data_IF_581129411208
#
_entry.id   IF_581129411208
#
_cell.length_a   1.000
_cell.length_b   1.000
_cell.length_c   1.000
_cell.angle_alpha   90.00
_cell.angle_beta   90.00
_cell.angle_gamma   90.00
#
_symmetry.space_group_name_H-M   'P 1'
#
loop_
_entity.id
_entity.type
_entity.pdbx_description
1 polymer ?
#
# COMPACT_ATOMS: atom_id res chain seq x y z
N UNK A 1 -12.09 16.48 -55.37
CA UNK A 1 -11.15 17.49 -56.16
C UNK A 1 -9.85 17.98 -55.43
N UNK A 2 -8.87 17.57 -56.61
CA UNK A 2 -7.31 18.49 -56.40
C UNK A 2 -6.54 18.63 -55.15
N UNK A 3 -5.79 18.20 -54.14
CA UNK A 3 -4.89 17.26 -54.73
C UNK A 3 -3.25 18.56 -55.47
N UNK A 4 -2.17 18.83 -54.64
CA UNK A 4 -0.95 18.78 -54.93
C UNK A 4 0.30 18.37 -53.24
N UNK A 5 0.99 17.72 -53.63
CA UNK A 5 2.29 17.17 -54.30
C UNK A 5 3.14 18.29 -54.43
N UNK A 6 4.51 18.15 -53.33
CA UNK A 6 5.78 17.22 -53.22
C UNK A 6 6.72 18.19 -53.84
N UNK A 7 8.56 18.18 -53.49
CA UNK A 7 9.33 16.57 -53.93
C UNK A 7 10.22 17.34 -52.94
N UNK A 8 11.15 16.43 -53.01
CA UNK A 8 12.65 16.83 -52.26
C UNK A 8 13.95 16.91 -53.23
N UNK A 9 14.66 17.27 -53.06
CA UNK A 9 15.97 16.46 -53.57
C UNK A 9 17.38 16.82 -52.86
N UNK A 10 18.36 15.53 -52.95
CA UNK A 10 19.43 15.35 -52.36
C UNK A 10 20.65 15.49 -52.74
N UNK A 11 21.82 16.25 -52.32
CA UNK A 11 23.31 16.09 -52.59
C UNK A 11 24.20 16.22 -53.91
N UNK A 12 25.42 16.38 -54.52
CA UNK A 12 26.62 16.33 -53.62
C UNK A 12 27.63 17.01 -53.68
N UNK A 13 28.78 16.77 -52.99
CA UNK A 13 30.23 17.26 -52.93
C UNK A 13 31.34 18.17 -54.18
N UNK A 14 31.79 18.57 -53.23
CA UNK A 14 33.51 18.63 -54.07
C UNK A 14 34.70 18.47 -53.42
N UNK A 15 35.82 18.49 -53.74
CA UNK A 15 36.58 18.17 -53.06
C UNK A 15 37.88 19.07 -54.03
N UNK A 16 38.94 19.39 -53.59
CA UNK A 16 40.29 19.74 -54.36
C UNK A 16 41.29 20.91 -53.43
N UNK A 17 42.33 21.24 -53.41
CA UNK A 17 43.44 20.28 -53.79
C UNK A 17 44.71 20.48 -52.87
N UNK A 18 45.88 19.39 -52.55
CA UNK A 18 47.28 19.42 -52.76
C UNK A 18 47.85 20.70 -52.91
N UNK A 19 49.26 20.94 -52.14
CA UNK A 19 50.28 21.23 -52.76
C UNK A 19 51.33 21.48 -51.86
N UNK A 20 52.29 20.76 -51.96
CA UNK A 20 53.74 20.25 -51.99
C UNK A 20 54.97 21.20 -51.07
N UNK A 21 55.60 20.27 -50.71
CA UNK A 21 57.20 19.96 -50.90
C UNK A 21 57.80 20.99 -50.58
N UNK A 22 59.29 20.92 -49.66
CA UNK A 22 60.21 21.38 -49.49
C UNK A 22 61.13 20.35 -48.62
N UNK A 23 62.72 20.02 -49.23
CA UNK A 23 63.48 18.92 -49.23
C UNK A 23 64.70 19.48 -48.33
N UNK A 24 65.18 19.24 -47.14
CA UNK A 24 66.85 19.22 -46.42
C UNK A 24 67.35 18.78 -45.43
N UNK A 25 67.61 17.51 -45.91
CA UNK A 25 69.75 17.49 -45.12
C UNK A 25 69.49 16.67 -44.19
N UNK A 26 69.61 15.27 -44.25
CA UNK A 26 70.90 14.88 -43.02
C UNK A 26 70.80 15.13 -41.74
N UNK A 27 70.89 13.70 -41.32
CA UNK A 27 71.97 13.14 -40.70
C UNK A 27 71.65 12.82 -39.04
N UNK A 28 71.71 11.35 -38.68
CA UNK A 28 71.97 10.45 -37.22
C UNK A 28 70.76 9.78 -37.19
N UNK A 29 70.73 8.44 -37.42
CA UNK A 29 70.37 7.28 -36.80
C UNK A 29 69.94 7.55 -35.21
N UNK A 30 68.88 7.71 -34.79
CA UNK A 30 68.97 7.44 -33.95
C UNK A 30 67.34 6.60 -33.69
N UNK A 31 67.41 5.28 -32.87
CA UNK A 31 66.52 3.59 -32.97
C UNK A 31 65.13 4.48 -32.02
N UNK A 32 64.20 4.41 -32.87
CA UNK A 32 62.64 4.30 -32.28
C UNK A 32 62.72 3.07 -31.93
N UNK A 33 62.50 3.04 -30.77
CA UNK A 33 61.80 1.54 -29.95
C UNK A 33 60.08 2.20 -30.42
N UNK A 34 59.38 1.14 -31.16
CA UNK A 34 57.73 1.41 -31.24
C UNK A 34 57.46 0.67 -29.93
N UNK A 35 56.79 1.57 -29.51
CA UNK A 35 55.69 0.39 -28.35
C UNK A 35 54.72 0.67 -29.05
N UNK A 36 54.30 -0.06 -29.41
CA UNK A 36 52.84 -0.45 -29.55
C UNK A 36 51.87 -0.69 -28.73
N UNK A 37 51.93 0.65 -28.36
CA UNK A 37 49.91 0.40 -27.10
C UNK A 37 49.02 -0.25 -28.20
N UNK A 38 48.76 -1.39 -28.11
CA UNK A 38 47.56 -1.75 -27.61
C UNK A 38 46.52 -1.47 -26.77
N UNK A 39 46.24 -0.46 -27.33
CA UNK A 39 44.60 0.15 -26.22
C UNK A 39 43.89 -1.01 -26.59
N UNK A 40 43.81 -1.97 -25.39
CA UNK A 40 42.48 -2.95 -25.11
C UNK A 40 41.55 -2.21 -24.65
N UNK A 41 40.52 -1.95 -25.35
CA UNK A 41 38.90 -1.33 -24.43
C UNK A 41 38.43 -2.98 -23.61
N UNK A 42 39.36 -2.61 -22.67
CA UNK A 42 38.52 -3.61 -21.68
C UNK A 42 37.17 -2.67 -21.31
N UNK A 43 36.30 -3.19 -22.06
CA UNK A 43 34.27 -3.18 -21.70
C UNK A 43 34.30 -3.69 -20.53
N UNK A 44 34.78 -2.71 -18.92
CA UNK A 44 34.43 -3.08 -18.03
C UNK A 44 33.23 -2.67 -17.63
N UNK A 45 32.11 -3.57 -17.77
CA UNK A 45 31.14 -3.85 -17.52
C UNK A 45 30.89 -2.96 -16.41
N UNK A 46 30.41 -1.94 -16.19
CA UNK A 46 29.89 -1.67 -14.81
C UNK A 46 28.78 -3.08 -14.24
N UNK A 47 29.18 -3.63 -13.33
CA UNK A 47 28.37 -4.03 -12.47
C UNK A 47 26.84 -3.41 -12.20
N UNK A 48 26.06 -3.58 -12.58
CA UNK A 48 24.52 -3.04 -12.40
C UNK A 48 24.67 -3.26 -10.73
N UNK A 49 24.73 -1.97 -10.52
CA UNK A 49 24.51 -2.03 -8.75
C UNK A 49 23.20 -2.37 -8.64
N UNK A 50 24.03 -3.70 -7.68
CA UNK A 50 22.87 -4.54 -6.79
C UNK A 50 22.22 -3.81 -6.32
N UNK A 51 20.74 -3.56 -6.84
CA UNK A 51 19.86 -2.50 -6.86
C UNK A 51 19.48 -3.28 -5.18
N UNK A 52 19.60 -2.26 -3.87
CA UNK A 52 19.22 -3.28 -2.48
C UNK A 52 17.80 -3.61 -3.01
N UNK A 53 17.43 -4.68 -2.11
CA UNK A 53 15.98 -5.05 -1.63
C UNK A 53 15.45 -4.06 -1.47
N UNK A 54 14.02 -3.46 -1.71
CA UNK A 54 13.46 -2.40 -1.49
C UNK A 54 13.12 -2.50 0.17
N UNK A 55 13.41 -1.50 1.17
CA UNK A 55 12.65 -1.25 2.60
C UNK A 55 11.29 -2.62 2.38
N UNK A 56 10.69 -2.80 3.60
CA UNK A 56 9.30 -2.94 4.33
C UNK A 56 8.71 -1.99 4.28
N UNK A 57 9.23 -0.53 4.35
CA UNK A 57 8.44 0.79 4.06
C UNK A 57 8.09 1.20 2.74
N UNK A 58 9.26 0.80 2.04
CA UNK A 58 8.96 0.93 0.26
C UNK A 58 7.73 -0.09 -0.36
N UNK A 59 8.38 -1.48 -0.20
CA UNK A 59 7.69 -2.38 -0.47
C UNK A 59 5.55 -2.07 -0.04
N UNK A 60 5.80 -1.59 1.23
CA UNK A 60 3.92 -1.43 1.71
C UNK A 60 3.29 0.03 1.00
N UNK A 61 4.56 1.10 0.92
CA UNK A 61 4.61 2.46 0.33
C UNK A 61 3.92 2.01 -1.12
N UNK A 62 4.18 1.56 -1.82
CA UNK A 62 4.43 1.00 -3.46
C UNK A 62 2.92 0.58 -3.78
N UNK A 63 2.35 -0.46 -2.49
CA UNK A 63 0.85 -0.84 -2.57
C UNK A 63 0.01 -0.28 -2.05
N UNK A 64 0.29 1.03 -1.17
CA UNK A 64 -0.71 1.31 -0.11
C UNK A 64 -2.10 1.87 -0.72
N UNK A 65 -2.82 1.63 -0.49
CA UNK A 65 -4.29 2.11 -1.32
C UNK A 65 -4.58 3.96 -1.42
N UNK A 66 -4.68 4.51 -2.45
CA UNK A 66 -4.95 5.61 -2.17
C UNK A 66 -6.83 5.15 -1.44
N UNK A 67 -7.13 6.17 -0.03
CA UNK A 67 -8.13 5.59 0.37
C UNK A 67 -9.31 6.63 0.36
N UNK A 68 -10.16 6.62 -0.27
CA UNK A 68 -11.50 7.65 -0.34
C UNK A 68 -12.27 7.03 0.80
N UNK A 69 -12.56 7.92 1.67
CA UNK A 69 -13.66 7.73 2.85
C UNK A 69 -14.87 9.05 2.52
N UNK A 70 -15.81 8.00 3.15
CA UNK A 70 -17.02 8.77 3.54
C UNK A 70 -17.14 9.06 4.66
N UNK A 71 -17.52 10.22 4.82
CA UNK A 71 -17.56 11.47 6.12
C UNK A 71 -18.94 11.67 6.67
N UNK A 72 -20.02 11.81 7.58
CA UNK A 72 -20.66 12.70 8.26
C UNK A 72 -20.43 13.56 8.57
N UNK A 73 -21.53 14.67 7.80
CA UNK A 73 -21.50 15.87 8.09
C UNK A 73 -21.91 16.35 9.49
N UNK A 74 -22.42 15.93 10.66
CA UNK A 74 -23.05 15.71 12.15
C UNK A 74 -21.92 15.81 12.81
N UNK A 75 -20.75 14.98 12.58
CA UNK A 75 -19.28 14.31 13.22
C UNK A 75 -18.27 14.26 12.57
N UNK A 76 -17.70 14.87 11.76
CA UNK A 76 -16.76 14.62 10.39
C UNK A 76 -15.75 13.60 11.08
N UNK A 77 -15.53 14.42 12.02
CA UNK A 77 -13.69 14.16 12.42
C UNK A 77 -13.80 12.92 13.55
N UNK A 78 -15.05 12.60 13.69
CA UNK A 78 -15.04 11.38 14.48
C UNK A 78 -14.90 9.88 13.60
N UNK A 79 -14.99 10.37 12.01
CA UNK A 79 -14.63 9.27 11.13
C UNK A 79 -12.84 9.83 10.69
N UNK A 80 -12.68 10.54 11.35
CA UNK A 80 -10.83 10.89 10.94
C UNK A 80 -10.05 9.47 11.08
N UNK A 81 -9.70 9.39 10.02
CA UNK A 81 -8.17 8.08 10.40
C UNK A 81 -7.07 8.97 10.99
N UNK A 82 -6.72 8.08 12.49
CA UNK A 82 -5.68 8.88 13.16
C UNK A 82 -4.77 7.79 13.85
N UNK A 83 -3.55 7.73 14.33
CA UNK A 83 -2.93 6.74 15.44
C UNK A 83 -3.68 6.09 16.52
N UNK A 84 -3.88 5.16 16.67
CA UNK A 84 -4.18 4.45 17.99
C UNK A 84 -3.98 5.20 19.28
N UNK A 85 -3.01 5.67 19.44
CA UNK A 85 -2.20 6.49 20.73
C UNK A 85 -2.14 8.17 20.27
N UNK A 86 -3.20 8.65 19.15
CA UNK A 86 -3.38 10.18 19.15
C UNK A 86 -3.20 11.05 20.27
N UNK A 87 -3.89 10.84 21.22
CA UNK A 87 -4.03 11.60 22.59
C UNK A 87 -2.66 11.36 23.34
N UNK A 88 -1.46 10.85 23.12
CA UNK A 88 -0.17 10.64 23.82
C UNK A 88 -0.25 9.01 24.64
N UNK A 89 -1.55 8.29 24.51
CA UNK A 89 -1.11 6.92 25.23
C UNK A 89 -1.30 5.81 24.53
N UNK A 90 -1.54 4.52 25.07
CA UNK A 90 -2.48 3.40 24.60
C UNK A 90 -3.56 3.09 25.08
N UNK A 91 -3.97 3.77 26.20
CA UNK A 91 -5.40 3.77 26.81
C UNK A 91 -6.43 3.91 26.00
N UNK A 92 -7.13 2.40 25.19
CA UNK A 92 -7.96 2.71 23.99
C UNK A 92 -9.26 2.83 24.92
N UNK A 93 -9.73 2.68 26.09
CA UNK A 93 -11.05 3.07 26.46
C UNK A 93 -11.48 4.70 26.74
N UNK A 94 -10.80 5.61 26.26
CA UNK A 94 -10.90 6.89 26.32
C UNK A 94 -10.77 7.69 25.18
N UNK A 95 -10.48 7.30 24.32
CA UNK A 95 -10.30 7.58 22.87
C UNK A 95 -11.45 8.31 22.25
N UNK A 96 -13.18 7.91 22.28
CA UNK A 96 -14.28 8.33 22.06
C UNK A 96 -13.89 9.92 22.69
N UNK A 97 -14.29 9.83 24.29
CA UNK A 97 -13.76 11.05 24.84
C UNK A 97 -12.61 11.71 24.29
N UNK A 98 -11.39 11.27 23.68
CA UNK A 98 -10.47 12.15 23.66
C UNK A 98 -10.50 12.66 21.89
N UNK A 99 -11.34 11.75 21.21
CA UNK A 99 -11.30 12.25 19.85
C UNK A 99 -11.79 14.24 19.57
N UNK A 100 -12.82 14.02 20.13
CA UNK A 100 -13.18 15.62 20.37
C UNK A 100 -12.15 16.99 21.17
N UNK A 101 -11.85 16.75 21.80
CA UNK A 101 -11.12 17.25 22.49
C UNK A 101 -9.60 18.24 21.97
N UNK A 102 -9.08 17.46 20.70
CA UNK A 102 -8.25 18.26 19.81
C UNK A 102 -8.41 17.25 18.79
N UNK A 103 -8.88 17.97 17.04
CA UNK A 103 -9.08 17.61 16.36
C UNK A 103 -7.45 17.65 15.68
N UNK A 104 -6.89 18.35 15.90
CA UNK A 104 -5.23 18.94 15.13
C UNK A 104 -4.36 17.32 15.66
N UNK A 105 -4.78 16.22 16.47
CA UNK A 105 -4.19 15.42 17.00
C UNK A 105 -4.92 14.70 16.05
N UNK A 106 -5.99 14.54 15.33
CA UNK A 106 -6.09 13.07 14.47
C UNK A 106 -5.45 13.22 13.36
N UNK A 107 -4.31 12.95 13.19
CA UNK A 107 -3.45 12.98 11.82
C UNK A 107 -3.49 11.36 11.41
N UNK A 108 -4.18 11.26 10.14
CA UNK A 108 -3.85 10.17 8.97
C UNK A 108 -2.78 9.76 9.08
N UNK A 109 -2.91 8.27 9.79
CA UNK A 109 -2.34 7.20 10.04
C UNK A 109 -2.85 5.70 9.36
N UNK A 110 -2.19 4.96 8.46
CA UNK A 110 -2.06 3.47 7.97
C UNK A 110 -1.07 2.92 8.71
N UNK A 111 -1.44 1.94 10.36
CA UNK A 111 -0.89 0.93 10.17
C UNK A 111 -1.03 -0.20 9.26
N UNK A 112 0.23 -0.89 8.96
CA UNK A 112 1.24 -1.67 8.03
C UNK A 112 1.67 -3.06 8.61
N UNK A 113 1.58 -4.56 8.00
CA UNK A 113 2.40 -5.39 8.43
C UNK A 113 2.74 -6.29 6.97
N UNK A 114 3.97 -6.85 6.75
CA UNK A 114 4.09 -7.66 6.08
C UNK A 114 4.85 -8.77 6.18
N UNK A 115 4.04 -10.17 5.41
CA UNK A 115 4.46 -11.55 5.74
C UNK A 115 4.90 -12.05 4.43
N UNK A 116 5.66 -12.89 4.36
CA UNK A 116 6.34 -13.37 3.17
C UNK A 116 6.39 -15.16 2.87
N UNK A 117 6.30 -15.66 1.92
CA UNK A 117 6.26 -16.61 1.37
C UNK A 117 7.38 -16.63 0.26
N UNK A 118 8.02 -17.61 -0.18
CA UNK A 118 8.88 -17.97 -1.19
C UNK A 118 8.24 -17.31 -2.38
N UNK A 119 7.39 -17.20 -2.61
CA UNK A 119 6.55 -16.78 -3.88
C UNK A 119 5.58 -15.14 -3.55
N UNK A 120 5.71 -14.85 -2.69
CA UNK A 120 4.28 -13.75 -2.20
C UNK A 120 4.69 -12.59 -1.42
N UNK A 121 4.42 -11.68 -1.44
CA UNK A 121 4.35 -10.95 0.01
C UNK A 121 2.93 -10.48 0.03
N UNK A 122 2.30 -11.13 1.36
CA UNK A 122 1.30 -10.24 1.86
C UNK A 122 1.27 -9.03 3.13
N UNK A 123 1.06 -8.04 2.37
CA UNK A 123 0.89 -6.65 3.20
C UNK A 123 -0.94 -6.15 3.66
N UNK A 124 -0.34 -6.02 4.86
CA UNK A 124 -1.79 -5.85 5.24
C UNK A 124 -1.55 -4.48 5.48
N UNK A 125 -2.89 -3.83 5.27
CA UNK A 125 -3.03 -2.26 5.73
C UNK A 125 -4.50 -2.30 6.98
N UNK A 126 -4.07 -1.44 8.29
CA UNK A 126 -5.35 -1.08 8.73
C UNK A 126 -5.57 0.51 9.24
N UNK A 127 -7.10 1.22 9.21
CA UNK A 127 -6.76 2.11 9.31
C UNK A 127 -8.27 2.36 10.82
N UNK A 128 -7.43 2.88 11.72
CA UNK A 128 -8.27 3.11 12.71
C UNK A 128 -8.51 4.61 12.69
N UNK A 129 -10.03 5.00 13.48
CA UNK A 129 -10.72 5.71 14.42
C UNK A 129 -10.94 5.61 15.14
N UNK A 130 -10.93 6.80 15.96
CA UNK A 130 -11.57 6.52 17.69
C UNK A 130 -12.68 5.95 17.87
N UNK A 131 -13.62 5.35 17.22
CA UNK A 131 -15.32 4.92 17.74
C UNK A 131 -15.72 4.37 16.10
N UNK A 132 -16.49 3.70 16.17
CA UNK A 132 -17.50 3.20 15.57
C UNK A 132 -19.04 3.87 15.97
N UNK A 133 -19.92 4.77 15.42
CA UNK A 133 -20.56 5.90 16.20
C UNK A 133 -22.03 5.60 14.91
N UNK A 134 -23.25 6.47 15.69
CA UNK A 134 -24.62 6.53 15.06
C UNK A 134 -25.27 7.78 15.56
N UNK A 135 -25.58 8.30 14.54
CA UNK A 135 -26.61 10.03 15.08
C UNK A 135 -28.06 9.38 16.31
N UNK A 136 -28.09 8.00 16.03
CA UNK A 136 -29.58 7.23 16.50
C UNK A 136 -29.07 5.67 17.49
N UNK A 137 -28.54 5.81 18.29
CA UNK A 137 -27.42 4.82 19.38
C UNK A 137 -29.12 3.71 19.93
N UNK A 138 -30.13 4.66 20.24
CA UNK A 138 -31.06 3.91 20.56
C UNK A 138 -32.20 3.37 19.91
N UNK A 139 -32.01 2.86 18.61
CA UNK A 139 -32.36 1.90 17.52
C UNK A 139 -31.40 0.51 17.46
N UNK A 140 -30.69 0.41 18.54
CA UNK A 140 -29.51 -0.96 18.03
C UNK A 140 -28.92 -1.03 17.19
N UNK A 141 -28.09 -0.07 16.25
CA UNK A 141 -27.36 0.24 15.44
C UNK A 141 -25.96 -0.32 16.30
N UNK A 142 -24.77 -0.85 15.77
CA UNK A 142 -23.58 -1.18 16.67
C UNK A 142 -23.02 0.16 16.34
N UNK A 143 -22.59 0.61 17.80
CA UNK A 143 -21.43 1.69 18.15
C UNK A 143 -20.74 1.46 19.14
N UNK A 144 -19.29 1.76 19.01
CA UNK A 144 -18.58 1.41 19.79
C UNK A 144 -17.10 2.02 19.75
N UNK A 145 -16.45 1.94 21.18
CA UNK A 145 -15.58 2.62 21.18
C UNK A 145 -13.84 2.11 20.42
N UNK A 146 -13.33 2.59 19.88
CA UNK A 146 -12.27 2.24 18.40
C UNK A 146 -13.24 1.62 17.67
N UNK A 147 -12.50 2.02 16.33
CA UNK A 147 -12.44 1.25 15.30
C UNK A 147 -11.59 1.00 14.38
N UNK A 148 -10.95 -0.23 13.91
CA UNK A 148 -10.35 -0.50 13.00
C UNK A 148 -10.45 -1.77 12.25
N UNK A 149 -10.41 -1.27 10.64
CA UNK A 149 -10.89 -2.17 9.47
C UNK A 149 -9.27 -1.95 8.25
N UNK A 150 -9.46 -3.44 7.67
CA UNK A 150 -8.43 -3.33 7.03
C UNK A 150 -8.24 -4.14 5.57
N UNK A 151 -7.32 -3.75 4.73
CA UNK A 151 -6.82 -4.15 3.75
C UNK A 151 -6.07 -5.68 3.12
N UNK A 152 -6.06 -6.64 3.08
CA UNK A 152 -4.64 -7.28 2.91
C UNK A 152 -5.09 -7.28 1.38
N UNK A 153 -3.40 -6.95 0.83
CA UNK A 153 -3.41 -7.02 -0.44
C UNK A 153 -1.75 -8.26 -0.74
N UNK A 154 -2.35 -8.82 -1.69
CA UNK A 154 -1.36 -10.41 -2.11
C UNK A 154 -0.74 -9.79 -3.48
N UNK A 155 0.91 -9.64 -2.99
CA UNK A 155 1.43 -8.96 -4.11
C UNK A 155 2.87 -10.17 -4.62
N UNK A 156 2.64 -11.14 -5.80
CA UNK A 156 3.29 -11.99 -6.23
C UNK A 156 4.45 -11.29 -6.57
N UNK A 157 5.81 -12.37 -6.55
CA UNK A 157 7.26 -12.38 -6.62
C UNK A 157 7.64 -12.25 -7.87
N UNK A 158 7.65 -11.71 -8.54
CA UNK A 158 7.46 -11.95 -10.33
C UNK A 158 9.24 -11.61 -10.55
N UNK A 159 10.33 -11.03 -10.14
CA UNK A 159 11.73 -10.72 -10.12
C UNK A 159 11.69 -9.59 -10.45
N UNK A 160 10.47 -8.51 -10.49
CA UNK A 160 10.65 -6.98 -9.85
C UNK A 160 11.20 -6.54 -9.26
N UNK A 161 11.29 -5.30 -8.57
CA UNK A 161 11.60 -4.93 -7.24
C UNK A 161 10.09 -4.69 -6.46
N UNK A 162 9.28 -4.49 -6.92
CA UNK A 162 7.70 -4.94 -6.15
C UNK A 162 6.73 -5.86 -6.68
N UNK A 163 6.81 -6.48 -7.67
CA UNK A 163 6.29 -7.52 -7.97
C UNK A 163 5.02 -6.93 -8.71
N UNK A 164 4.05 -8.02 -8.51
CA UNK A 164 2.50 -7.45 -9.06
C UNK A 164 1.27 -7.93 -8.12
N UNK A 165 0.76 -6.79 -7.83
CA UNK A 165 -0.76 -7.62 -7.10
C UNK A 165 -1.83 -8.37 -7.92
N UNK A 166 -2.15 -9.54 -7.15
CA UNK A 166 -3.07 -10.53 -7.65
C UNK A 166 -4.59 -10.24 -6.90
N UNK A 167 -4.53 -9.82 -6.09
CA UNK A 167 -5.78 -9.90 -5.15
C UNK A 167 -5.41 -9.11 -3.99
N UNK A 168 -6.91 -8.71 -3.52
CA UNK A 168 -7.10 -7.68 -2.47
C UNK A 168 -8.12 -8.09 -1.38
N UNK A 169 -8.27 -8.18 0.07
CA UNK A 169 -9.24 -9.03 0.65
C UNK A 169 -9.55 -7.78 1.64
N UNK A 170 -10.74 -6.64 1.59
CA UNK A 170 -10.97 -5.41 2.43
C UNK A 170 -11.81 -6.22 3.84
N UNK A 171 -11.64 -5.79 4.95
CA UNK A 171 -12.74 -6.02 5.91
C UNK A 171 -13.74 -4.86 6.13
N UNK A 172 -14.83 -5.49 6.52
CA UNK A 172 -16.81 -4.53 6.30
C UNK A 172 -17.27 -5.29 7.22
N UNK A 173 -16.96 -4.49 8.69
CA UNK A 173 -16.99 -4.70 9.75
C UNK A 173 -17.02 -6.48 9.93
N UNK A 174 -17.97 -7.20 10.07
CA UNK A 174 -17.46 -8.71 10.37
C UNK A 174 -17.20 -9.71 9.35
N UNK A 175 -17.43 -9.22 8.10
CA UNK A 175 -17.19 -9.98 6.81
C UNK A 175 -16.15 -9.54 5.96
N UNK A 176 -15.45 -10.07 5.20
CA UNK A 176 -14.46 -9.84 4.22
C UNK A 176 -14.98 -10.24 2.98
N UNK A 177 -14.46 -8.88 1.79
CA UNK A 177 -15.09 -9.34 0.84
C UNK A 177 -13.32 -9.29 -0.51
N UNK A 178 -13.72 -10.02 -1.40
CA UNK A 178 -12.66 -10.45 -2.29
C UNK A 178 -12.58 -9.51 -3.69
N UNK A 179 -11.27 -9.51 -3.70
CA UNK A 179 -11.33 -8.19 -5.52
C UNK A 179 -9.90 -8.28 -6.16
N UNK A 180 -9.59 -8.33 -7.05
CA UNK A 180 -8.63 -8.91 -7.96
C UNK A 180 -8.56 -7.54 -8.62
N UNK A 181 -7.37 -7.35 -9.41
CA UNK A 181 -6.76 -6.84 -10.61
C UNK A 181 -7.53 -7.44 -11.65
N UNK A 182 -7.30 -6.45 -12.65
CA UNK A 182 -8.72 -7.35 -14.19
C UNK A 182 -7.30 -8.24 -14.73
N UNK A 183 -5.92 -7.81 -14.63
CA UNK A 183 -4.86 -8.96 -15.23
C UNK A 183 -4.72 -10.21 -14.38
N UNK A 184 -5.37 -10.24 -13.51
CA UNK A 184 -5.04 -11.10 -12.17
C UNK A 184 -5.71 -13.05 -12.66
N UNK A 185 -5.03 -13.64 -12.74
CA UNK A 185 -5.47 -15.04 -13.20
C UNK A 185 -6.46 -15.78 -12.28
N UNK A 186 -6.37 -15.31 -10.85
CA UNK A 186 -6.96 -15.81 -9.99
C UNK A 186 -8.94 -15.74 -9.77
N UNK A 187 -9.18 -17.13 -9.63
CA UNK A 187 -10.65 -17.08 -9.60
C UNK A 187 -11.33 -17.31 -8.26
N UNK A 188 -13.05 -17.42 -8.45
CA UNK A 188 -13.46 -18.01 -7.31
C UNK A 188 -12.99 -18.89 -6.31
N UNK A 189 -13.09 -18.98 -5.31
CA UNK A 189 -12.38 -20.23 -4.41
C UNK A 189 -13.96 -20.39 -3.84
N UNK A 190 -13.39 -20.90 -2.74
CA UNK A 190 -14.57 -21.05 -1.20
C UNK A 190 -15.53 -19.40 -1.66
N UNK A 191 -14.39 -18.40 -0.93
CA UNK A 191 -15.30 -16.86 -1.87
C UNK A 191 -15.33 -16.54 -3.04
N UNK A 192 -16.64 -15.51 -2.99
CA UNK A 192 -16.58 -14.47 -4.29
C UNK A 192 -15.50 -13.71 -4.11
N UNK A 193 -15.72 -13.37 -5.87
CA UNK A 193 -14.75 -11.95 -6.37
C UNK A 193 -15.66 -11.34 -6.29
N UNK A 194 -16.16 -10.03 -5.22
CA UNK A 194 -16.74 -8.93 -5.76
C UNK A 194 -16.41 -7.70 -6.45
N UNK A 195 -15.51 -7.97 -6.82
CA UNK A 195 -14.95 -6.81 -7.95
C UNK A 195 -13.49 -7.00 -8.22
N UNK A 196 -13.46 -5.42 -9.25
CA UNK A 196 -12.11 -5.52 -9.82
C UNK A 196 -11.72 -4.32 -9.25
N UNK A 197 -10.09 -4.66 -8.36
CA UNK A 197 -8.76 -3.53 -7.85
C UNK A 197 -8.86 -2.37 -9.08
N UNK A 198 -9.29 -1.04 -8.40
CA UNK A 198 -9.24 0.26 -9.67
C UNK A 198 -7.93 1.02 -8.92
N UNK A 199 -7.16 1.64 -9.58
CA UNK A 199 -6.12 2.27 -9.56
C UNK A 199 -6.15 4.12 -9.74
N UNK A 200 -5.39 4.55 -8.83
CA UNK A 200 -4.85 6.31 -9.10
C UNK A 200 -3.81 6.12 -8.92
N UNK A 201 -3.26 7.04 -9.75
CA UNK A 201 -2.02 7.63 -10.14
C UNK A 201 -1.86 9.09 -8.98
N UNK A 202 -0.62 8.24 -8.15
CA UNK A 202 0.31 8.82 -7.51
C UNK A 202 1.34 8.95 -6.86
N UNK A 203 2.56 10.31 -6.90
CA UNK A 203 3.69 9.95 -7.04
C UNK A 203 4.22 9.25 -8.05
N UNK A 204 3.86 9.42 -9.09
CA UNK A 204 4.72 8.51 -10.52
C UNK A 204 3.61 7.09 -10.46
N UNK A 205 3.29 6.61 -9.42
CA UNK A 205 2.84 4.98 -9.39
C UNK A 205 1.51 4.97 -9.16
N UNK A 206 0.73 3.78 -9.55
CA UNK A 206 -0.34 3.30 -9.50
C UNK A 206 -0.69 2.28 -8.17
N UNK A 207 -1.89 3.07 -7.41
CA UNK A 207 -1.77 2.61 -6.07
C UNK A 207 -2.89 2.00 -6.56
N UNK A 208 -3.43 1.12 -5.32
CA UNK A 208 -4.77 0.41 -5.47
C UNK A 208 -5.85 1.39 -4.81
N UNK A 209 -7.11 1.36 -5.02
CA UNK A 209 -8.32 2.57 -4.03
C UNK A 209 -9.31 1.73 -3.54
N UNK A 210 -9.42 2.42 -2.33
CA UNK A 210 -10.37 1.32 -1.30
C UNK A 210 -11.35 2.84 -0.99
N UNK A 211 -12.62 2.31 -0.89
CA UNK A 211 -13.43 3.33 -0.31
C UNK A 211 -13.86 2.71 0.80
N UNK A 212 -14.17 3.48 2.28
CA UNK A 212 -14.91 3.32 3.38
C UNK A 212 -15.78 4.09 3.50
N UNK A 213 -16.86 3.71 4.63
CA UNK A 213 -18.37 4.39 4.79
C UNK A 213 -18.03 5.17 5.64
N UNK A 214 -18.49 6.29 6.04
CA UNK A 214 -18.26 6.72 7.32
C UNK A 214 -19.24 5.79 8.30
N UNK A 215 -18.91 6.42 9.61
CA UNK A 215 -19.79 5.88 11.25
C UNK A 215 -18.94 4.56 11.45
N UNK A 216 -19.90 3.27 10.70
CA UNK A 216 -19.31 1.65 10.57
C UNK A 216 -18.24 1.91 10.04
N UNK A 217 -17.46 2.60 9.05
CA UNK A 217 -16.04 2.44 8.14
C UNK A 217 -15.79 0.54 7.89
N UNK A 218 -16.45 0.50 7.64
CA UNK A 218 -16.69 -1.00 6.15
C UNK A 218 -15.98 -0.81 5.18
N UNK A 219 -14.91 -1.58 4.89
CA UNK A 219 -14.36 -1.11 3.46
C UNK A 219 -14.01 -1.76 2.34
N UNK A 220 -14.63 -1.46 1.16
CA UNK A 220 -14.57 -1.99 -0.03
C UNK A 220 -13.41 -1.17 -1.11
N UNK A 221 -12.93 -2.56 -1.98
CA UNK A 221 -12.46 -1.64 -3.27
C UNK A 221 -13.16 -0.02 -4.31
N UNK A 222 -12.56 0.70 -3.91
CA UNK A 222 -13.36 1.44 -4.96
C UNK A 222 -13.95 1.49 -6.22
N UNK A 223 -15.34 1.46 -6.64
CA UNK A 223 -16.18 0.77 -7.25
C UNK A 223 -15.92 1.65 -9.10
N UNK A 224 -15.63 3.25 -8.71
CA UNK A 224 -14.94 4.13 -9.61
C UNK A 224 -16.17 5.16 -9.67
N UNK A 225 -16.75 4.97 -8.80
CA UNK A 225 -17.82 6.51 -8.37
C UNK A 225 -16.88 7.60 -7.67
N UNK A 226 -17.73 8.67 -8.53
CA UNK A 226 -17.61 10.14 -8.64
C UNK A 226 -17.88 10.59 -7.19
N UNK A 227 -17.18 11.17 -6.06
CA UNK A 227 -17.83 11.60 -5.24
C UNK A 227 -17.45 13.36 -5.43
N UNK A 228 -17.88 13.84 -6.37
CA UNK A 228 -17.82 14.97 -7.05
C UNK A 228 -18.78 16.10 -6.11
N UNK A 229 -18.25 16.67 -5.17
CA UNK A 229 -19.65 17.90 -3.94
C UNK A 229 -20.17 16.83 -2.69
N UNK A 230 -19.37 15.38 -2.56
CA UNK A 230 -19.73 15.11 -1.49
C UNK A 230 -18.96 15.39 -0.22
N UNK A 231 -19.22 14.51 0.68
CA UNK A 231 -18.34 14.73 1.89
C UNK A 231 -17.45 13.81 2.34
N UNK A 232 -16.39 13.47 1.44
CA UNK A 232 -15.58 12.47 1.42
C UNK A 232 -14.14 13.39 1.76
N UNK A 233 -13.20 12.23 2.15
CA UNK A 233 -11.61 12.32 2.44
C UNK A 233 -10.89 11.56 1.66
N UNK A 234 -9.78 11.75 1.09
CA UNK A 234 -8.69 11.33 -0.27
C UNK A 234 -7.94 11.36 0.60
N UNK A 235 -7.49 10.32 1.34
CA UNK A 235 -6.30 10.06 2.03
C UNK A 235 -5.18 9.38 1.40
N UNK A 236 -4.17 9.91 0.73
CA UNK A 236 -3.10 9.38 0.20
C UNK A 236 -2.12 9.00 1.04
N UNK A 237 -1.08 7.82 0.15
CA UNK A 237 -0.23 7.38 1.51
C UNK A 237 1.14 8.40 1.50
N UNK A 238 2.07 7.75 2.81
CA UNK A 238 3.03 8.92 2.67
C UNK A 238 3.97 8.18 3.77
N UNK A 239 5.18 8.08 3.51
CA UNK A 239 6.32 7.73 4.36
C UNK A 239 6.43 8.14 5.83
N UNK A 240 6.11 9.26 5.37
CA UNK A 240 6.72 10.14 7.25
C UNK A 240 6.09 11.83 7.17
N UNK A 241 4.95 11.92 6.32
CA UNK A 241 3.73 13.18 6.78
C UNK A 241 2.44 11.64 6.97
N UNK A 242 1.84 12.43 8.20
CA UNK A 242 0.44 12.53 8.44
C UNK A 242 -0.01 14.00 8.14
N UNK A 243 -1.09 14.02 7.56
CA UNK A 243 -1.75 15.29 7.38
C UNK A 243 -3.32 15.45 8.77
N UNK A 244 -3.72 16.48 8.79
CA UNK A 244 -5.07 16.18 9.30
C UNK A 244 -6.46 16.92 8.30
N UNK A 245 -7.26 16.25 8.46
CA UNK A 245 -8.26 16.96 7.35
C UNK A 245 -8.81 17.98 7.65
N UNK A 246 -9.29 18.93 6.58
CA UNK A 246 -9.89 20.52 7.09
C UNK A 246 -11.21 20.84 7.73
N UNK A 247 -12.25 19.04 7.06
CA UNK A 247 -13.30 19.05 7.68
C UNK A 247 -13.95 17.93 6.94
N UNK A 248 -14.72 17.72 6.92
CA UNK A 248 -15.61 16.14 6.20
C UNK A 248 -15.42 16.04 4.57
N UNK A 249 -14.97 16.98 4.06
CA UNK A 249 -14.41 17.25 2.75
C UNK A 249 -13.40 17.76 2.50
N UNK A 250 -11.69 16.97 2.26
CA UNK A 250 -10.72 17.28 1.65
C UNK A 250 -10.45 16.04 0.77
N UNK A 251 -10.25 16.83 -0.52
CA UNK A 251 -9.60 15.87 -1.57
C UNK A 251 -8.17 15.72 -1.36
N UNK A 252 -7.22 16.25 -0.40
CA UNK A 252 -5.75 16.06 -0.53
C UNK A 252 -5.58 16.36 1.12
N UNK A 253 -5.48 15.22 1.92
CA UNK A 253 -4.88 14.32 3.06
C UNK A 253 -3.87 13.35 3.22
N UNK A 254 -2.48 13.70 3.52
CA UNK A 254 -1.61 12.26 3.64
C UNK A 254 -1.99 11.08 5.18
N UNK A 255 -1.94 10.01 4.53
CA UNK A 255 -1.70 9.07 5.75
C UNK A 255 -0.37 9.05 5.90
N UNK A 256 0.42 8.83 7.13
CA UNK A 256 1.60 8.14 7.27
C UNK A 256 1.52 6.60 7.30
N UNK A 257 1.95 5.81 6.48
CA UNK A 257 2.67 4.23 7.28
C UNK A 257 3.53 4.38 8.30
N UNK A 258 3.04 3.10 9.17
CA UNK A 258 3.24 2.81 10.58
C UNK A 258 3.48 1.70 10.28
N UNK A 259 4.61 0.87 11.01
CA UNK A 259 4.81 -0.43 10.87
C UNK A 259 4.11 -0.99 12.29
N UNK A 260 3.09 -1.82 11.94
CA UNK A 260 2.80 -3.07 13.21
C UNK A 260 3.60 -3.23 14.14
N UNK A 261 4.69 -3.57 13.91
CA UNK A 261 6.10 -4.15 14.47
C UNK A 261 6.87 -3.23 14.85
N UNK A 262 7.23 -2.02 14.80
CA UNK A 262 7.36 -0.90 15.04
C UNK A 262 7.86 -0.87 16.64
N UNK A 263 8.91 -1.03 17.24
CA UNK A 263 9.34 -0.81 18.57
C UNK A 263 8.16 0.09 19.56
N UNK A 264 7.61 -0.62 20.29
CA UNK A 264 6.59 0.11 21.10
C UNK A 264 5.40 0.51 20.50
N UNK A 265 5.25 -0.05 18.95
CA UNK A 265 4.51 0.24 18.27
C UNK A 265 3.09 -1.37 18.50
N UNK A 266 2.03 -0.96 17.89
CA UNK A 266 0.58 -1.61 18.32
C UNK A 266 0.95 -3.23 18.30
N UNK A 267 1.75 -3.85 17.83
CA UNK A 267 2.56 -5.38 18.26
C UNK A 267 2.68 -5.44 19.61
N UNK A 268 3.80 -4.45 20.33
CA UNK A 268 4.43 -4.50 21.35
C UNK A 268 3.19 -4.49 22.47
N UNK A 269 1.97 -3.65 22.14
CA UNK A 269 1.08 -3.27 23.41
C UNK A 269 -0.20 -4.46 23.08
N UNK A 270 0.31 -5.56 22.60
CA UNK A 270 -1.04 -6.38 21.84
C UNK A 270 -1.20 -7.36 23.63
N UNK A 271 -0.44 -7.39 24.90
CA UNK A 271 -0.60 -7.67 25.95
C UNK A 271 -1.39 -6.56 27.05
N UNK A 272 -1.22 -5.65 26.46
CA UNK A 272 -1.12 -4.44 27.76
C UNK A 272 -2.99 -4.24 27.75
N UNK A 273 -3.39 -4.23 28.83
CA UNK A 273 -4.72 -4.58 29.55
C UNK A 273 -5.52 -3.29 29.23
N UNK A 274 -4.75 -2.22 29.11
CA UNK A 274 -5.16 -0.77 28.63
C UNK A 274 -5.59 -0.07 26.89
N UNK A 275 -4.61 -1.05 26.61
CA UNK A 275 -4.98 -1.20 25.29
C UNK A 275 -6.04 -2.03 24.13
N UNK A 276 -5.99 -3.40 25.39
CA UNK A 276 -6.64 -4.87 24.44
C UNK A 276 -7.85 -5.01 25.63
N UNK A 277 -8.60 -5.67 25.91
CA UNK A 277 -9.98 -5.88 26.87
C UNK A 277 -9.25 -7.84 26.78
N UNK A 278 -8.89 -8.28 26.01
CA UNK A 278 -9.10 -9.82 25.27
C UNK A 278 -7.83 -9.50 24.37
N UNK A 279 -7.55 -10.98 24.33
CA UNK A 279 -6.27 -10.93 22.50
C UNK A 279 -7.21 -10.62 21.25
N UNK A 280 -6.64 -9.61 20.69
CA UNK A 280 -7.07 -8.62 20.04
C UNK A 280 -8.19 -7.80 19.84
N UNK A 281 -9.07 -7.52 20.78
CA UNK A 281 -10.12 -7.03 21.00
C UNK A 281 -9.77 -5.62 21.89
N UNK A 282 -10.18 -4.70 21.79
CA UNK A 282 -9.58 -3.50 22.00
C UNK A 282 -10.11 -3.10 23.03
N UNK A 283 -9.99 -2.91 23.96
CA UNK A 283 -10.03 -2.55 25.52
C UNK A 283 -11.08 -0.90 25.46
N UNK A 284 -12.32 -1.15 25.06
CA UNK A 284 -13.73 -0.35 25.20
C UNK A 284 -14.23 -0.29 26.13
N UNK A 285 -15.32 1.14 26.22
CA UNK A 285 -16.14 0.98 27.66
C UNK A 285 -17.32 1.96 27.39
N UNK A 286 -17.24 2.79 25.98
CA UNK A 286 -18.67 3.14 25.30
C UNK A 286 -18.87 2.23 23.99
N UNK A 287 -20.47 2.36 24.04
CA UNK A 287 -21.49 0.97 22.98
C UNK A 287 -21.76 0.36 23.49
N UNK A 288 -21.84 -1.14 22.86
CA UNK A 288 -22.15 -1.97 22.73
C UNK A 288 -22.12 -2.98 22.35
N UNK A 289 -20.53 -2.75 20.91
CA UNK A 289 -20.14 -3.19 20.14
C UNK A 289 -18.47 -3.52 20.60
N UNK A 290 -17.33 -3.67 19.58
CA UNK A 290 -16.42 -3.63 20.01
C UNK A 290 -15.71 -3.89 18.63
N UNK A 291 -14.23 -2.99 19.02
CA UNK A 291 -13.36 -3.27 17.68
C UNK A 291 -12.31 -4.47 18.08
N UNK A 292 -11.64 -5.15 16.78
CA UNK A 292 -11.00 -6.33 16.69
C UNK A 292 -9.29 -5.55 16.17
N UNK A 293 -8.18 -5.96 16.41
CA UNK A 293 -6.66 -5.72 15.82
C UNK A 293 -6.79 -6.99 14.94
N UNK A 294 -5.91 -6.67 13.71
CA UNK A 294 -5.95 -7.81 12.46
C UNK A 294 -5.57 -8.83 13.14
N UNK A 295 -4.68 -9.23 14.32
CA UNK A 295 -4.92 -11.03 14.28
C UNK A 295 -6.12 -11.14 15.22
N UNK A 296 -7.03 -10.54 15.25
CA UNK A 296 -8.48 -10.79 16.07
C UNK A 296 -9.49 -11.00 14.88
N UNK A 297 -9.66 -10.40 13.71
CA UNK A 297 -10.47 -9.83 12.66
C UNK A 297 -10.87 -11.60 12.09
N UNK A 298 -12.09 -11.89 11.94
CA UNK A 298 -12.63 -12.98 11.77
C UNK A 298 -13.86 -13.25 10.81
N UNK A 299 -13.88 -13.16 9.47
CA UNK A 299 -15.26 -13.11 8.49
C UNK A 299 -15.99 -15.00 9.21
N UNK A 300 -16.72 -14.06 9.52
CA UNK A 300 -17.43 -15.83 10.54
C UNK A 300 -18.41 -17.04 10.02
N UNK A 301 -18.62 -16.52 8.58
CA UNK A 301 -18.89 -17.37 7.66
C UNK A 301 -18.14 -18.17 6.84
N UNK A 302 -16.97 -18.24 6.73
CA UNK A 302 -16.18 -19.09 5.86
C UNK A 302 -15.98 -20.58 6.68
N UNK A 303 -16.83 -21.09 7.56
CA UNK A 303 -16.75 -21.98 8.27
C UNK A 303 -15.67 -22.58 8.76
N UNK A 304 -14.99 -23.62 9.58
CA UNK A 304 -14.23 -23.87 10.48
C UNK A 304 -13.05 -24.14 10.10
N UNK A 305 -12.68 -23.59 8.71
CA UNK A 305 -11.09 -23.91 7.96
C UNK A 305 -10.66 -22.89 8.13
N UNK A 306 -11.10 -21.39 8.40
CA UNK A 306 -10.23 -20.53 8.83
C UNK A 306 -10.70 -19.89 10.29
N UNK A 307 -9.75 -19.40 11.08
CA UNK A 307 -9.88 -19.00 12.25
C UNK A 307 -9.52 -17.31 12.54
N UNK A 308 -10.44 -16.90 13.63
CA UNK A 308 -10.11 -15.25 13.72
C UNK A 308 -8.34 -15.29 13.98
N UNK A 309 -7.86 -13.87 13.23
CA UNK A 309 -7.00 -13.44 12.94
C UNK A 309 -5.96 -14.05 11.82
N UNK A 310 -6.95 -15.00 11.02
CA UNK A 310 -5.91 -15.77 9.84
C UNK A 310 -5.67 -14.57 8.54
N UNK A 311 -6.37 -13.29 8.79
CA UNK A 311 -6.00 -12.04 7.69
C UNK A 311 -4.41 -11.92 7.92
N UNK A 312 -4.47 -12.01 9.11
CA UNK A 312 -2.99 -11.18 9.63
C UNK A 312 -1.66 -12.32 9.97
N UNK A 313 -2.23 -13.40 9.82
CA UNK A 313 -1.70 -14.43 10.96
C UNK A 313 -1.16 -15.73 9.93
N UNK A 314 -2.10 -15.84 9.32
CA UNK A 314 -1.53 -16.76 8.11
C UNK A 314 -2.64 -16.47 6.65
N UNK A 315 -2.51 -15.50 6.31
CA UNK A 315 -2.43 -15.08 5.33
C UNK A 315 -2.54 -15.75 3.61
N UNK A 316 -1.27 -16.75 3.78
CA UNK A 316 -1.15 -17.65 2.43
C UNK A 316 -2.35 -18.79 3.18
N UNK A 317 -2.65 -19.20 3.84
CA UNK A 317 -3.70 -19.78 4.02
C UNK A 317 -5.06 -19.39 3.57
N UNK A 318 -5.35 -18.44 4.37
CA UNK A 318 -7.14 -17.54 3.60
C UNK A 318 -6.93 -17.69 2.27
N UNK A 319 -5.76 -17.16 1.84
CA UNK A 319 -5.92 -16.60 0.16
C UNK A 319 -5.56 -17.84 -0.85
N UNK A 320 -5.43 -19.16 -0.30
CA UNK A 320 -5.66 -20.82 -0.47
C UNK A 320 -7.13 -20.93 -0.58
N UNK A 321 -7.94 -20.47 0.47
CA UNK A 321 -9.34 -20.60 0.10
C UNK A 321 -10.02 -20.41 -0.45
N UNK A 322 -9.70 -18.63 -0.35
CA UNK A 322 -10.82 -17.59 -1.00
C UNK A 322 -10.67 -17.30 -2.11
N UNK A 323 -9.50 -17.89 -2.97
CA UNK A 323 -9.18 -17.90 -4.23
C UNK A 323 -8.81 -19.12 -5.14
N UNK A 324 -9.06 -19.26 -5.91
CA UNK A 324 -8.76 -20.19 -7.03
C UNK A 324 -7.57 -20.28 -7.76
N UNK A 325 -6.99 -21.15 -8.93
CA UNK A 325 -6.07 -20.41 -10.32
C UNK A 325 -4.94 -19.89 -9.63
N UNK A 326 -4.48 -20.03 -8.44
CA UNK A 326 -3.33 -19.57 -8.08
C UNK A 326 -1.53 -19.76 -8.21
N UNK A 327 -1.60 -20.66 -9.41
CA UNK A 327 -0.62 -20.99 -10.14
C UNK A 327 0.42 -21.39 -9.19
N UNK A 328 1.95 -20.69 -9.31
CA UNK A 328 2.57 -21.49 -8.00
C UNK A 328 2.90 -19.97 -7.06
N UNK A 329 1.93 -20.72 -5.66
CA UNK A 329 1.36 -20.68 -5.05
C UNK A 329 1.69 -20.90 -3.63
N UNK A 330 2.71 -20.16 -2.51
CA UNK A 330 3.27 -21.38 -1.53
C UNK A 330 2.72 -20.44 0.00
N UNK A 331 2.45 -21.93 0.77
CA UNK A 331 2.18 -21.30 1.87
C UNK A 331 2.98 -21.69 3.02
N UNK A 332 4.21 -21.67 2.57
CA UNK A 332 5.96 -21.86 3.40
C UNK A 332 6.47 -19.97 3.68
N UNK A 333 6.07 -19.68 4.84
CA UNK A 333 6.22 -18.64 5.13
C UNK A 333 7.89 -18.78 5.06
N UNK A 334 8.90 -17.56 5.03
CA UNK A 334 9.97 -16.95 5.01
C UNK A 334 10.57 -16.38 6.01
N UNK A 335 9.44 -15.43 6.48
CA UNK A 335 8.85 -14.56 7.57
C UNK A 335 7.43 -13.99 7.89
N UNK A 336 6.94 -14.58 8.99
CA UNK A 336 5.95 -14.10 9.58
C UNK A 336 6.25 -13.73 10.98
N UNK A 337 5.96 -12.18 11.06
CA UNK A 337 6.35 -11.64 12.31
C UNK A 337 5.35 -11.84 13.74
N UNK A 338 4.17 -12.60 13.04
CA UNK A 338 3.03 -12.89 13.72
C UNK A 338 3.22 -14.38 14.93
N UNK A 339 4.11 -14.90 14.61
CA UNK A 339 4.33 -16.13 14.62
C UNK A 339 6.11 -16.63 15.33
N UNK A 340 7.19 -15.61 14.55
CA UNK A 340 8.27 -15.57 15.11
C UNK A 340 8.84 -15.37 16.10
#
# INVERSE_FOLDING_TARGET
MNKMIQVHHDHPYTRTDKEKLGRGKRGRAVLFVVLMFALLLANTAIPAGSASAASDLDLAYRWAPVHIQDTDSSDYDADYLTAIDFDGDWDTSNNWENQSVDPGRLKGTAYYSIVETTTHWFILYAFYHPRDWTDFPFFGLDEHENDLEGVLTVVRKDGTEYGRLEAMVTVFHKDFYSFKPSDSTFTNGQETIDGTVRYLSYDGMNHPVTFQEAKGHGIKAWDGTSYANTDVIYYYPSRDVAGVPKGGNDRNVKYKLVDIFAPNGMWDHRFDPKTFSSWGAFNGNNGTGGANAPWAWDDKDDGGQLKGGELATDPAKLISIYFGNLGSFSREYVRNPYIS
#
